data_IF_635881912592
#
_entry.id   IF_635881912592
#
_cell.length_a   1.000
_cell.length_b   1.000
_cell.length_c   1.000
_cell.angle_alpha   90.00
_cell.angle_beta   90.00
_cell.angle_gamma   90.00
#
_symmetry.space_group_name_H-M   'P 1'
#
loop_
_entity.id
_entity.type
_entity.pdbx_description
1 polymer ?
#
# COMPACT_ATOMS: atom_id res chain seq x y z
N UNK A 1 -8.97 14.80 -7.02
CA UNK A 1 -10.03 13.79 -5.83
C UNK A 1 -9.03 13.57 -5.21
N UNK A 2 -9.18 12.98 -3.92
CA UNK A 2 -8.23 12.36 -2.98
C UNK A 2 -8.88 11.31 -3.39
N UNK A 3 -8.26 10.41 -3.10
CA UNK A 3 -8.84 8.51 -2.87
C UNK A 3 -8.96 8.57 -1.29
N UNK A 4 -10.58 8.06 -0.80
CA UNK A 4 -10.66 8.13 0.88
C UNK A 4 -9.90 7.17 1.44
N UNK A 5 -9.49 6.07 0.81
CA UNK A 5 -8.09 5.32 1.33
C UNK A 5 -6.84 5.05 0.67
N UNK A 6 -5.69 4.34 1.15
CA UNK A 6 -4.70 3.89 0.08
C UNK A 6 -4.78 2.82 0.40
N UNK A 7 -4.35 1.87 -0.73
CA UNK A 7 -3.58 0.31 -0.60
C UNK A 7 -2.56 0.31 -1.65
N UNK A 8 -1.74 -0.42 -0.96
CA UNK A 8 -0.22 -1.04 -1.90
C UNK A 8 0.26 -2.22 -1.20
N UNK A 9 0.76 -2.95 -1.95
CA UNK A 9 0.91 -4.36 -1.94
C UNK A 9 2.52 -3.96 -2.28
N UNK A 10 3.61 -4.89 -0.87
CA UNK A 10 4.75 -4.56 -0.83
C UNK A 10 5.22 -6.26 -0.49
N UNK A 11 6.77 -6.27 -1.63
CA UNK A 11 6.62 -7.50 -1.68
C UNK A 11 8.16 -7.77 -0.32
N UNK A 12 8.05 -8.52 0.29
CA UNK A 12 8.68 -9.38 1.36
C UNK A 12 9.35 -8.19 2.32
N UNK A 13 8.47 -7.09 2.73
CA UNK A 13 9.00 -6.43 3.90
C UNK A 13 8.75 -6.62 5.11
N UNK A 14 9.34 -6.45 6.08
CA UNK A 14 8.85 -6.73 7.10
C UNK A 14 8.17 -6.03 8.10
N UNK A 15 7.16 -5.76 9.18
CA UNK A 15 6.56 -5.20 9.74
C UNK A 15 6.79 -3.85 10.52
N UNK A 16 8.08 -4.40 11.18
CA UNK A 16 8.71 -3.38 11.44
C UNK A 16 9.27 -2.40 10.92
N UNK A 17 10.13 -2.34 9.56
CA UNK A 17 10.38 -1.64 8.48
C UNK A 17 9.44 -0.46 8.16
N UNK A 18 8.00 -1.27 7.75
CA UNK A 18 6.64 -0.75 7.65
C UNK A 18 6.03 0.52 8.57
N UNK A 19 6.48 -0.35 10.00
CA UNK A 19 6.20 0.59 10.90
C UNK A 19 7.05 1.52 11.19
N UNK A 20 8.59 1.95 10.75
CA UNK A 20 9.41 2.78 10.96
C UNK A 20 9.30 4.07 9.86
N UNK A 21 8.66 3.22 8.71
CA UNK A 21 8.75 3.95 7.45
C UNK A 21 7.33 5.18 7.82
N UNK A 22 5.75 4.35 8.98
CA UNK A 22 5.10 5.19 8.85
C UNK A 22 5.13 6.25 10.04
N UNK A 23 5.63 5.60 10.98
CA UNK A 23 6.09 6.46 11.92
C UNK A 23 6.97 7.80 11.36
N UNK A 24 7.92 7.82 10.39
CA UNK A 24 8.30 8.69 10.17
C UNK A 24 7.60 9.98 9.00
N UNK A 25 6.57 8.83 8.22
CA UNK A 25 6.14 9.62 6.86
C UNK A 25 4.50 10.33 7.56
N UNK A 26 4.26 9.58 8.39
CA UNK A 26 2.44 9.57 8.73
C UNK A 26 2.65 10.14 10.23
N UNK A 27 3.55 9.36 11.39
CA UNK A 27 3.08 9.89 12.49
C UNK A 27 3.32 8.89 13.34
N UNK A 28 3.01 8.89 14.69
CA UNK A 28 3.67 7.90 15.47
C UNK A 28 2.65 6.56 15.02
N UNK A 29 3.23 5.44 15.35
CA UNK A 29 2.46 4.16 15.17
C UNK A 29 2.11 3.99 16.43
N UNK A 30 0.81 3.41 16.81
CA UNK A 30 0.27 2.62 17.93
C UNK A 30 0.60 1.50 17.61
N UNK A 31 0.48 0.42 18.97
CA UNK A 31 0.71 -0.63 18.53
C UNK A 31 0.29 -1.67 18.09
N UNK A 32 0.80 -2.76 17.34
CA UNK A 32 0.18 -3.34 16.62
C UNK A 32 -1.28 -4.10 17.18
N UNK A 33 -2.25 -4.58 16.72
CA UNK A 33 -3.42 -5.56 17.73
C UNK A 33 -3.54 -6.49 16.61
N UNK A 34 -3.08 -7.69 17.07
CA UNK A 34 -3.68 -8.99 15.95
C UNK A 34 -5.22 -9.07 15.71
N UNK A 35 -5.83 -9.35 14.78
CA UNK A 35 -7.16 -10.13 14.76
C UNK A 35 -7.14 -11.02 13.55
N UNK A 36 -6.93 -12.07 13.63
CA UNK A 36 -6.57 -13.04 13.09
C UNK A 36 -5.98 -13.25 11.64
N UNK A 37 -5.52 -12.74 10.84
CA UNK A 37 -4.39 -12.75 10.14
C UNK A 37 -4.26 -11.60 9.97
N UNK A 38 -4.77 -10.58 10.34
CA UNK A 38 -4.66 -9.14 10.40
C UNK A 38 -4.24 -8.82 11.20
N UNK A 39 -3.09 -7.27 10.95
CA UNK A 39 -2.95 -6.67 12.22
C UNK A 39 -3.53 -5.05 12.09
N UNK A 40 -3.90 -4.71 12.99
CA UNK A 40 -4.10 -2.65 12.85
C UNK A 40 -3.25 -1.85 13.48
N UNK A 41 -3.17 -0.69 13.24
CA UNK A 41 -2.99 0.16 14.22
C UNK A 41 -3.32 1.82 13.91
N UNK A 42 -2.66 2.35 14.74
CA UNK A 42 -3.06 3.80 14.35
C UNK A 42 -1.74 4.69 13.99
N UNK A 43 -1.53 5.49 12.88
CA UNK A 43 -0.24 6.19 12.23
C UNK A 43 -0.81 7.55 12.31
N UNK A 44 -0.55 8.13 13.46
CA UNK A 44 -0.97 9.54 13.94
C UNK A 44 -2.24 9.19 14.51
N UNK A 45 -3.29 9.97 13.30
CA UNK A 45 -4.73 9.90 13.59
C UNK A 45 -5.47 8.50 12.20
N UNK A 46 -4.45 7.92 11.52
CA UNK A 46 -4.74 7.56 10.67
C UNK A 46 -5.06 5.93 11.02
N UNK A 47 -6.02 5.09 10.69
CA UNK A 47 -6.05 3.78 10.84
C UNK A 47 -5.28 2.82 9.63
N UNK A 48 -4.49 1.81 10.10
CA UNK A 48 -3.91 0.96 9.25
C UNK A 48 -4.04 -0.65 9.58
N UNK A 49 -3.81 -0.75 8.31
CA UNK A 49 -4.11 -2.49 8.51
C UNK A 49 -3.09 -3.40 7.40
N UNK A 50 -2.33 -4.01 7.93
CA UNK A 50 -1.38 -4.82 7.52
C UNK A 50 -1.79 -6.23 7.63
N UNK A 51 -1.70 -6.59 6.15
CA UNK A 51 -2.28 -8.05 6.16
C UNK A 51 -0.96 -9.10 5.74
N UNK A 52 0.13 -9.84 6.30
CA UNK A 52 0.95 -10.25 5.71
C UNK A 52 0.55 -11.37 5.05
N UNK A 53 1.52 -11.14 3.59
CA UNK A 53 0.88 -12.98 2.56
C UNK A 53 -0.42 -12.73 2.11
N UNK A 54 -0.80 -11.69 1.68
CA UNK A 54 -2.38 -11.20 1.43
C UNK A 54 -2.11 -11.69 -0.25
N UNK A 55 -1.20 -11.71 -0.48
CA UNK A 55 -0.87 -12.94 -2.09
C UNK A 55 0.09 -13.23 -1.95
N UNK A 56 0.39 -14.37 -1.50
CA UNK A 56 1.66 -15.11 -2.12
C UNK A 56 2.63 -14.28 -0.90
N UNK A 57 3.63 -13.73 -2.02
CA UNK A 57 4.79 -13.15 -0.99
C UNK A 57 4.33 -11.53 -1.16
N UNK A 58 2.99 -11.11 -1.46
CA UNK A 58 2.96 -10.26 -1.36
C UNK A 58 2.12 -9.20 0.10
N UNK A 59 2.68 -8.53 0.72
CA UNK A 59 1.70 -7.96 1.85
C UNK A 59 0.95 -6.44 1.77
N UNK A 60 -0.69 -6.68 1.66
CA UNK A 60 -1.49 -5.67 1.49
C UNK A 60 -0.89 -4.39 2.98
N UNK A 61 -1.05 -3.44 2.70
CA UNK A 61 -0.84 -2.14 3.12
C UNK A 61 -1.73 -1.21 3.20
N UNK A 62 -2.72 -1.39 3.57
CA UNK A 62 -4.01 -0.38 3.59
C UNK A 62 -4.14 0.44 4.61
N UNK A 63 -4.31 2.36 4.62
CA UNK A 63 -4.37 3.43 4.80
C UNK A 63 -5.70 3.86 4.83
N UNK A 64 -6.42 3.99 5.84
CA UNK A 64 -7.84 4.00 6.36
C UNK A 64 -8.91 5.35 6.36
N UNK A 65 -8.14 6.08 5.64
CA UNK A 65 -7.96 7.82 5.57
C UNK A 65 -8.14 8.68 4.03
N UNK A 66 -8.54 9.70 4.13
CA UNK A 66 -7.91 10.26 3.12
C UNK A 66 -7.25 11.44 3.25
N UNK A 67 -6.61 11.74 4.86
CA UNK A 67 -6.04 12.70 5.14
C UNK A 67 -4.44 12.30 5.40
N UNK A 68 -3.84 10.90 4.67
CA UNK A 68 -2.13 10.67 4.21
C UNK A 68 -1.70 11.90 3.70
N UNK A 69 -0.77 11.89 3.61
CA UNK A 69 0.12 12.90 2.93
C UNK A 69 -0.17 12.55 1.26
N UNK A 70 -0.02 11.42 1.03
CA UNK A 70 0.08 11.21 -0.75
C UNK A 70 -1.67 11.43 -0.93
N UNK A 71 -2.11 11.57 -2.46
CA UNK A 71 -2.88 12.14 -3.22
C UNK A 71 -3.89 10.45 -3.60
N UNK A 72 -2.91 9.51 -3.75
CA UNK A 72 -3.24 8.68 -4.18
C UNK A 72 -2.29 7.29 -3.94
N UNK A 73 -2.73 5.89 -4.49
CA UNK A 73 -2.00 4.82 -4.48
C UNK A 73 -0.60 4.66 -5.12
N UNK A 74 -0.77 5.93 -6.27
CA UNK A 74 0.89 5.67 -6.68
C UNK A 74 1.96 6.30 -5.88
N UNK A 75 1.61 7.71 -5.19
CA UNK A 75 2.20 8.39 -4.78
C UNK A 75 2.71 7.85 -3.32
N UNK A 76 2.03 6.91 -2.51
CA UNK A 76 2.39 6.36 -1.77
C UNK A 76 3.49 5.24 -1.43
N UNK A 77 2.70 4.45 -3.06
CA UNK A 77 3.97 3.38 -3.53
C UNK A 77 5.44 4.02 -3.70
N UNK A 78 4.94 5.33 -4.52
CA UNK A 78 6.78 5.71 -4.47
C UNK A 78 7.13 6.24 -3.53
N UNK A 79 6.98 6.57 -2.66
CA UNK A 79 7.44 6.63 -1.28
C UNK A 79 7.59 5.51 -0.44
N UNK A 80 6.94 4.61 -0.75
CA UNK A 80 7.38 3.20 -0.08
C UNK A 80 8.62 2.43 -0.24
N UNK A 81 8.43 2.59 -1.93
CA UNK A 81 9.60 1.89 -2.51
C UNK A 81 11.49 2.85 -2.26
N UNK A 82 10.96 4.06 -1.75
CA UNK A 82 11.71 5.00 -1.79
C UNK A 82 12.84 4.80 -0.14
N UNK A 83 11.56 4.31 0.83
CA UNK A 83 12.07 4.01 2.38
C UNK A 83 12.26 2.66 2.09
N UNK A 84 11.97 1.71 1.54
CA UNK A 84 11.61 0.51 1.86
C UNK A 84 12.78 -0.17 1.16
N UNK A 85 12.83 -0.35 -0.35
CA UNK A 85 13.92 -0.46 -0.74
C UNK A 85 13.10 -1.86 -2.01
N UNK A 86 11.95 -2.49 -1.36
CA UNK A 86 11.23 -3.39 -1.61
C UNK A 86 10.27 -2.96 -3.09
N UNK A 87 10.00 -4.03 -4.03
CA UNK A 87 9.07 -3.75 -5.08
C UNK A 87 7.38 -3.53 -4.68
N UNK A 88 6.95 -2.36 -4.68
CA UNK A 88 5.72 -2.01 -4.58
C UNK A 88 5.17 -2.42 -5.73
N UNK A 89 3.72 -2.89 -4.92
CA UNK A 89 2.39 -2.98 -6.50
C UNK A 89 1.04 -1.70 -5.64
N UNK A 90 0.39 -1.25 -6.49
CA UNK A 90 -0.62 -0.15 -6.72
C UNK A 90 -1.46 -0.84 -7.84
N UNK A 91 -2.95 -0.04 -7.33
CA UNK A 91 -3.91 -0.47 -9.18
C UNK A 91 -3.34 1.55 -9.45
N UNK A 92 -3.92 0.98 -10.58
CA UNK A 92 -3.33 2.15 -11.29
C UNK A 92 -3.81 3.48 -10.83
N UNK A 93 -3.18 4.58 -11.01
CA UNK A 93 -3.97 6.17 -10.48
C UNK A 93 -5.12 6.47 -11.51
N UNK A 94 -6.07 7.08 -10.45
CA UNK A 94 -7.17 7.59 -11.24
C UNK A 94 -8.40 6.31 -11.44
N UNK A 95 -9.24 6.34 -10.88
CA UNK A 95 -10.38 5.49 -10.97
C UNK A 95 -11.11 5.90 -12.15
N UNK A 96 -11.17 4.66 -12.98
CA UNK A 96 -12.09 4.87 -14.25
C UNK A 96 -12.88 3.91 -14.59
N UNK A 97 -14.28 4.08 -14.47
CA UNK A 97 -15.36 3.38 -14.35
C UNK A 97 -15.53 2.62 -15.74
N UNK A 98 -15.59 3.23 -16.58
CA UNK A 98 -15.10 2.22 -17.86
C UNK A 98 -14.57 1.26 -18.08
N UNK A 99 -13.49 0.98 -17.54
CA UNK A 99 -12.40 0.63 -17.81
C UNK A 99 -12.45 -0.69 -16.73
N UNK A 100 -13.25 -0.94 -15.79
CA UNK A 100 -13.35 -1.03 -14.39
C UNK A 100 -13.06 -2.98 -14.84
N UNK A 101 -13.70 -3.34 -15.82
CA UNK A 101 -13.65 -4.88 -16.13
C UNK A 101 -12.58 -5.54 -16.52
N UNK A 102 -12.24 -4.22 -17.92
CA UNK A 102 -11.26 -4.97 -18.50
C UNK A 102 -9.82 -4.83 -17.76
N UNK A 103 -9.61 -4.27 -16.85
CA UNK A 103 -8.76 -3.45 -16.26
C UNK A 103 -8.34 -4.36 -14.97
N UNK A 104 -9.08 -5.06 -14.62
CA UNK A 104 -8.90 -5.42 -13.19
C UNK A 104 -7.74 -5.74 -12.86
N UNK A 105 -6.75 -6.42 -13.77
CA UNK A 105 -5.93 -7.05 -13.10
C UNK A 105 -4.72 -6.45 -13.65
N UNK A 106 -4.98 -4.86 -13.75
CA UNK A 106 -4.00 -4.16 -14.61
C UNK A 106 -3.11 -3.15 -13.52
N UNK A 107 -2.38 -3.01 -13.20
CA UNK A 107 -1.46 -2.86 -11.87
C UNK A 107 0.05 -2.18 -12.32
N UNK A 108 0.55 -0.87 -11.21
CA UNK A 108 1.16 -0.25 -11.60
C UNK A 108 2.84 -1.24 -10.38
N UNK A 109 3.90 -1.73 -10.97
CA UNK A 109 4.77 -1.93 -10.48
C UNK A 109 6.00 -0.73 -10.25
N UNK A 110 6.40 -0.63 -8.75
CA UNK A 110 7.58 0.26 -8.89
C UNK A 110 8.39 -0.59 -8.05
N UNK A 111 10.02 -0.38 -8.87
CA UNK A 111 10.88 -0.97 -8.58
C UNK A 111 11.81 -0.30 -8.91
N UNK A 112 13.40 -1.29 -8.49
CA UNK A 112 14.58 -0.20 -8.53
C UNK A 112 14.63 -0.09 -10.19
N UNK A 113 13.85 -0.79 -11.28
CA UNK A 113 13.68 -0.71 -12.78
C UNK A 113 12.89 0.50 -13.08
N UNK A 114 12.03 1.39 -12.51
CA UNK A 114 10.95 2.05 -12.60
C UNK A 114 9.39 1.93 -12.34
N UNK A 115 8.95 2.76 -12.83
CA UNK A 115 7.72 2.26 -12.83
C UNK A 115 7.30 1.40 -14.29
N UNK A 116 6.32 0.80 -14.01
CA UNK A 116 6.03 -0.23 -14.86
C UNK A 116 4.24 -0.42 -14.82
N UNK A 117 3.64 -0.55 -15.78
CA UNK A 117 2.17 -0.89 -15.90
C UNK A 117 2.08 -2.79 -16.41
N UNK A 118 1.51 -3.21 -15.33
CA UNK A 118 1.89 -4.89 -15.06
C UNK A 118 0.37 -5.88 -15.24
N UNK A 119 0.25 -6.78 -15.54
CA UNK A 119 -0.76 -7.39 -15.32
C UNK A 119 -0.94 -8.63 -13.65
N UNK A 120 -1.49 -8.24 -13.63
CA UNK A 120 -0.95 -8.76 -12.08
C UNK A 120 -2.68 -10.05 -11.54
N UNK A 121 -2.31 -10.56 -11.60
CA UNK A 121 -3.85 -11.69 -11.12
C UNK A 121 -3.75 -12.23 -9.56
N UNK A 122 -4.89 -11.64 -8.92
CA UNK A 122 -4.68 -11.88 -7.15
C UNK A 122 -5.29 -12.67 -6.90
N UNK A 123 -6.69 -13.43 -7.71
CA UNK A 123 -7.55 -14.34 -7.28
C UNK A 123 -6.74 -15.77 -7.52
#
# INVERSE_FOLDING_TARGET
MRQPDIEIYLRDASQQAVTDWLTQAVGPCSPWQQKGKTFKCQAGTIPVTWLPKAVGKWHSLLLDSDATPWEDDIACARAAFAALGVEIRCAPGGWQEEEAEEDADRWISISERGEEQILWRTD
#
